data_IF_902590606407
#
_entry.id   IF_902590606407
#
_cell.length_a   1.000
_cell.length_b   1.000
_cell.length_c   1.000
_cell.angle_alpha   90.00
_cell.angle_beta   90.00
_cell.angle_gamma   90.00
#
_symmetry.space_group_name_H-M   'P 1'
#
loop_
_entity.id
_entity.type
_entity.pdbx_description
1 polymer ?
#
# COMPACT_ATOMS: atom_id res chain seq x y z
N UNK A 1 44.01 -33.20 -11.24
CA UNK A 1 43.58 -32.73 -10.07
C UNK A 1 42.13 -31.67 -10.77
N UNK A 2 41.14 -32.21 -11.42
CA UNK A 2 40.35 -30.98 -12.18
C UNK A 2 39.03 -31.33 -11.89
N UNK A 3 38.55 -30.40 -11.18
CA UNK A 3 37.01 -29.88 -10.12
C UNK A 3 36.13 -29.55 -11.21
N UNK A 4 35.47 -30.32 -12.24
CA UNK A 4 34.81 -29.84 -13.23
C UNK A 4 33.50 -29.19 -12.06
N UNK A 5 33.25 -28.25 -12.18
CA UNK A 5 32.19 -27.13 -11.49
C UNK A 5 30.91 -27.15 -12.59
N UNK A 6 29.84 -27.94 -12.36
CA UNK A 6 28.58 -27.96 -13.21
C UNK A 6 27.87 -26.73 -12.96
N UNK A 7 27.64 -26.31 -14.21
CA UNK A 7 26.71 -25.14 -14.01
C UNK A 7 25.38 -25.64 -14.47
N UNK A 8 24.55 -25.53 -13.52
CA UNK A 8 22.80 -26.42 -13.85
C UNK A 8 22.42 -25.02 -14.00
N UNK A 9 22.14 -24.79 -15.06
CA UNK A 9 20.96 -23.68 -15.55
C UNK A 9 19.86 -24.42 -15.61
N UNK A 10 19.03 -24.04 -14.71
CA UNK A 10 17.70 -24.61 -14.05
C UNK A 10 16.78 -23.52 -14.91
N UNK A 11 16.30 -24.30 -16.14
CA UNK A 11 15.64 -23.83 -17.40
C UNK A 11 13.91 -23.87 -16.44
N UNK A 12 13.54 -22.54 -16.45
CA UNK A 12 11.73 -22.72 -15.69
C UNK A 12 11.56 -22.37 -17.07
N UNK A 13 10.72 -23.71 -17.91
CA UNK A 13 9.82 -23.88 -18.76
C UNK A 13 8.23 -23.10 -17.70
N UNK A 14 8.14 -22.36 -18.06
CA UNK A 14 6.97 -22.07 -17.71
C UNK A 14 5.70 -22.15 -18.57
N UNK A 15 5.64 -23.94 -18.77
CA UNK A 15 4.41 -24.35 -19.40
C UNK A 15 3.24 -23.36 -18.39
N UNK A 16 2.37 -21.97 -18.76
CA UNK A 16 1.67 -21.82 -18.19
C UNK A 16 0.41 -22.75 -18.74
N UNK A 17 -0.14 -23.89 -18.29
CA UNK A 17 -1.68 -24.52 -17.81
C UNK A 17 -2.06 -23.77 -16.93
N UNK A 18 -2.88 -22.56 -18.10
CA UNK A 18 -3.68 -21.77 -16.68
C UNK A 18 -4.68 -23.50 -16.14
N UNK A 19 -4.46 -23.58 -15.45
CA UNK A 19 -5.46 -24.14 -14.19
C UNK A 19 -6.42 -23.38 -14.38
N UNK A 20 -7.79 -23.47 -14.57
CA UNK A 20 -8.70 -22.87 -15.19
C UNK A 20 -9.02 -23.01 -13.80
N UNK A 21 -8.96 -21.46 -12.73
CA UNK A 21 -9.72 -21.31 -11.43
C UNK A 21 -11.08 -20.38 -11.55
N UNK A 22 -12.35 -21.30 -11.37
CA UNK A 22 -13.43 -20.36 -11.57
C UNK A 22 -13.35 -20.09 -10.23
N UNK A 23 -14.25 -18.66 -9.74
CA UNK A 23 -14.85 -17.94 -9.09
C UNK A 23 -15.94 -17.59 -9.12
N UNK A 24 -17.32 -18.18 -8.23
CA UNK A 24 -18.23 -17.62 -8.63
C UNK A 24 -18.62 -16.14 -8.57
N UNK A 25 -18.24 -15.51 -7.34
CA UNK A 25 -18.31 -14.09 -6.85
C UNK A 25 -17.53 -13.12 -8.05
N UNK A 26 -16.35 -13.94 -9.33
CA UNK A 26 -16.28 -12.89 -10.06
C UNK A 26 -16.55 -13.39 -11.44
N UNK A 27 -18.11 -13.94 -11.55
CA UNK A 27 -18.92 -13.82 -12.47
C UNK A 27 -19.58 -12.33 -12.78
N UNK A 28 -19.87 -12.66 -13.86
CA UNK A 28 -20.65 -11.30 -14.18
C UNK A 28 -21.95 -11.18 -13.06
N UNK A 29 -22.86 -12.32 -13.08
CA UNK A 29 -23.81 -11.77 -12.62
C UNK A 29 -23.95 -11.88 -11.29
N UNK A 30 -22.72 -12.74 -10.53
CA UNK A 30 -22.92 -12.39 -8.79
C UNK A 30 -22.06 -10.90 -9.23
N UNK A 31 -21.19 -9.86 -9.99
CA UNK A 31 -20.87 -8.74 -9.40
C UNK A 31 -21.78 -8.26 -9.94
N UNK A 32 -23.04 -8.21 -10.77
CA UNK A 32 -24.34 -7.10 -10.90
C UNK A 32 -24.71 -7.42 -9.79
N UNK A 33 -25.28 -8.74 -9.19
CA UNK A 33 -25.57 -8.49 -8.00
C UNK A 33 -24.93 -7.93 -6.58
N UNK A 34 -23.93 -7.92 -6.74
CA UNK A 34 -23.09 -7.22 -5.77
C UNK A 34 -23.13 -6.13 -5.78
N UNK A 35 -22.70 -5.53 -6.70
CA UNK A 35 -22.90 -3.92 -7.36
C UNK A 35 -24.58 -3.10 -6.73
N UNK A 36 -25.46 -3.89 -7.25
CA UNK A 36 -26.76 -3.98 -6.47
C UNK A 36 -26.97 -3.62 -5.12
N UNK A 37 -25.95 -4.24 -4.40
CA UNK A 37 -26.23 -4.47 -3.22
C UNK A 37 -25.23 -3.53 -2.45
N UNK A 38 -24.25 -2.83 -2.93
CA UNK A 38 -23.43 -1.51 -2.47
C UNK A 38 -24.28 -0.79 -3.12
N UNK A 39 -25.23 -0.15 -3.86
CA UNK A 39 -25.62 0.88 -4.05
C UNK A 39 -27.02 0.93 -3.04
N UNK A 40 -27.71 -0.34 -2.28
CA UNK A 40 -28.34 -0.41 -1.37
C UNK A 40 -28.03 0.25 -0.36
N UNK A 41 -26.41 -0.16 0.40
CA UNK A 41 -25.48 0.01 1.39
C UNK A 41 -25.69 1.33 1.09
N UNK A 42 -25.14 2.21 0.20
CA UNK A 42 -25.00 3.40 0.47
C UNK A 42 -26.32 4.14 0.07
N UNK A 43 -27.87 3.87 -0.28
CA UNK A 43 -28.90 4.44 -0.13
C UNK A 43 -29.88 4.75 1.58
N UNK A 44 -29.19 3.20 2.04
CA UNK A 44 -29.41 3.46 3.84
C UNK A 44 -28.30 3.99 4.02
N UNK A 45 -27.17 4.45 4.23
CA UNK A 45 -26.89 5.19 4.80
C UNK A 45 -26.86 6.68 4.82
N UNK A 46 -27.18 7.07 3.33
CA UNK A 46 -27.78 8.60 3.26
C UNK A 46 -29.29 8.69 4.61
N UNK A 47 -29.69 7.53 4.98
CA UNK A 47 -31.57 8.36 5.65
C UNK A 47 -31.01 8.76 6.63
N UNK A 48 -31.29 9.98 6.85
CA UNK A 48 -30.82 10.42 8.16
C UNK A 48 -30.85 9.72 9.84
N UNK A 49 -32.17 9.15 9.84
CA UNK A 49 -32.30 8.03 11.01
C UNK A 49 -31.10 7.22 11.17
N UNK A 50 -30.37 6.92 10.47
CA UNK A 50 -28.86 5.75 10.63
C UNK A 50 -28.09 6.75 10.33
N UNK A 51 -27.48 7.56 10.46
CA UNK A 51 -26.36 9.28 11.23
C UNK A 51 -25.67 8.23 11.92
N UNK A 52 -26.18 7.97 12.86
CA UNK A 52 -25.78 7.53 14.45
C UNK A 52 -25.36 6.02 14.57
N UNK A 53 -26.10 5.30 13.41
CA UNK A 53 -25.50 4.18 13.00
C UNK A 53 -24.44 3.59 13.04
N UNK A 54 -23.19 3.65 13.50
CA UNK A 54 -21.88 3.36 12.89
C UNK A 54 -21.71 2.01 12.13
N UNK A 55 -22.57 0.92 12.04
CA UNK A 55 -22.40 -0.38 11.31
C UNK A 55 -23.10 -0.24 10.05
N UNK A 56 -24.46 0.80 9.92
CA UNK A 56 -24.75 0.79 8.65
C UNK A 56 -24.09 2.44 8.14
N UNK A 57 -23.25 3.10 8.20
CA UNK A 57 -23.00 4.22 8.21
C UNK A 57 -21.63 3.34 7.36
N UNK A 58 -20.63 2.68 7.82
CA UNK A 58 -19.25 2.05 7.92
C UNK A 58 -19.37 1.20 6.35
N UNK A 59 -20.84 0.77 6.52
CA UNK A 59 -20.92 -0.32 5.40
C UNK A 59 -21.00 0.57 4.48
N UNK A 60 -22.44 1.29 4.17
CA UNK A 60 -22.45 2.88 3.19
C UNK A 60 -21.73 3.63 2.98
N UNK A 61 -20.67 4.04 4.01
CA UNK A 61 -19.22 4.72 2.93
C UNK A 61 -18.57 4.03 2.32
N UNK A 62 -18.09 3.09 2.74
CA UNK A 62 -17.25 1.92 2.16
C UNK A 62 -17.88 1.50 1.26
N UNK A 63 -19.24 1.25 0.93
CA UNK A 63 -19.42 1.27 -0.84
C UNK A 63 -19.48 1.96 -1.72
N UNK A 64 -19.73 3.31 -1.65
CA UNK A 64 -19.18 4.54 -2.44
C UNK A 64 -17.63 4.85 -2.51
N UNK A 65 -16.71 4.35 -1.63
CA UNK A 65 -15.68 3.98 -1.74
C UNK A 65 -15.16 3.26 -3.09
N UNK A 66 -15.70 2.19 -2.72
CA UNK A 66 -15.21 0.54 -3.52
C UNK A 66 -15.95 0.99 -4.70
N UNK A 67 -16.86 1.73 -5.08
CA UNK A 67 -17.34 2.03 -6.48
C UNK A 67 -17.17 3.34 -7.18
N UNK A 68 -15.73 3.82 -6.28
CA UNK A 68 -15.34 5.40 -6.55
C UNK A 68 -16.63 6.34 -7.00
N UNK A 69 -17.77 6.23 -6.66
CA UNK A 69 -19.34 6.86 -6.84
C UNK A 69 -19.57 8.03 -6.63
N UNK A 70 -19.23 9.17 -7.30
CA UNK A 70 -19.42 10.24 -7.32
C UNK A 70 -20.83 11.26 -7.68
N UNK A 71 -21.61 10.19 -7.49
CA UNK A 71 -22.76 10.72 -8.02
C UNK A 71 -23.55 11.85 -7.51
N UNK A 72 -24.15 13.14 -7.74
CA UNK A 72 -24.22 13.82 -7.37
C UNK A 72 -25.11 14.20 -6.18
N UNK A 73 -26.03 12.98 -6.43
CA UNK A 73 -27.10 13.37 -4.95
C UNK A 73 -26.60 12.98 -3.96
N UNK A 74 -26.00 11.91 -3.89
CA UNK A 74 -24.76 11.11 -2.89
C UNK A 74 -24.19 12.06 -2.41
N UNK A 75 -23.36 13.02 -3.18
CA UNK A 75 -22.51 14.11 -2.60
C UNK A 75 -23.04 15.44 -1.74
N UNK A 76 -24.77 15.56 -2.01
CA UNK A 76 -25.59 16.30 -1.27
C UNK A 76 -25.77 15.74 -0.05
N UNK A 77 -25.88 14.65 0.78
CA UNK A 77 -25.99 14.41 1.54
C UNK A 77 -24.74 14.33 2.35
N UNK A 78 -23.80 13.91 1.43
CA UNK A 78 -22.41 13.70 2.19
C UNK A 78 -22.05 14.93 2.96
N UNK A 79 -22.19 16.06 2.26
CA UNK A 79 -21.61 17.25 2.73
C UNK A 79 -22.36 17.95 4.16
N UNK A 80 -23.65 17.46 4.34
CA UNK A 80 -24.01 17.79 5.57
C UNK A 80 -23.40 16.61 6.55
N UNK A 81 -22.98 14.84 6.21
CA UNK A 81 -22.43 14.77 6.79
C UNK A 81 -20.70 15.38 7.43
N UNK A 82 -20.30 15.51 6.45
CA UNK A 82 -19.02 16.39 6.45
C UNK A 82 -18.90 18.11 7.31
N UNK A 83 -19.88 18.89 7.21
CA UNK A 83 -19.97 19.81 7.68
C UNK A 83 -21.00 19.52 9.25
N UNK A 84 -21.06 18.52 9.65
CA UNK A 84 -21.30 17.78 11.01
C UNK A 84 -20.62 17.39 11.84
N UNK A 85 -19.66 17.15 11.13
CA UNK A 85 -18.45 15.91 11.61
C UNK A 85 -18.38 16.04 12.78
N UNK A 86 -17.93 16.75 13.56
CA UNK A 86 -17.49 17.05 14.67
C UNK A 86 -18.32 15.87 16.03
N UNK A 87 -19.41 16.30 15.41
CA UNK A 87 -21.05 15.48 16.05
C UNK A 87 -20.97 14.14 16.36
N UNK A 88 -20.26 13.74 15.14
CA UNK A 88 -20.11 11.96 15.09
C UNK A 88 -18.94 11.05 16.11
N UNK A 89 -19.18 10.21 16.27
CA UNK A 89 -17.91 9.48 17.27
C UNK A 89 -17.20 9.08 16.68
N UNK A 90 -15.62 8.65 16.80
CA UNK A 90 -14.67 8.76 16.57
C UNK A 90 -14.50 8.23 14.75
N UNK A 91 -15.21 6.89 14.79
CA UNK A 91 -15.19 5.69 14.19
C UNK A 91 -15.93 6.11 12.67
N UNK A 92 -17.40 6.85 12.82
CA UNK A 92 -17.94 7.84 11.75
C UNK A 92 -16.95 8.92 11.12
N UNK A 93 -16.12 10.04 12.15
CA UNK A 93 -15.33 10.99 11.74
C UNK A 93 -14.40 10.49 10.66
N UNK A 94 -13.60 9.03 11.23
CA UNK A 94 -12.65 8.48 10.51
C UNK A 94 -13.60 8.25 8.63
N UNK A 95 -14.63 7.61 8.81
CA UNK A 95 -14.76 6.91 7.48
C UNK A 95 -15.48 8.22 7.29
N UNK A 96 -16.16 9.06 7.41
CA UNK A 96 -16.58 10.40 6.59
C UNK A 96 -14.68 10.77 6.18
N UNK A 97 -14.14 11.13 6.56
CA UNK A 97 -12.78 11.94 5.96
C UNK A 97 -12.15 11.04 5.14
N UNK A 98 -12.03 9.28 5.43
CA UNK A 98 -11.67 8.29 4.26
C UNK A 98 -12.83 8.55 2.98
N UNK A 99 -13.91 8.39 2.91
CA UNK A 99 -14.62 8.79 2.34
C UNK A 99 -14.15 10.11 1.27
N UNK A 100 -14.47 11.28 2.10
CA UNK A 100 -14.12 12.21 1.66
C UNK A 100 -12.59 12.50 0.76
N UNK A 101 -11.30 11.72 0.98
CA UNK A 101 -10.16 11.39 0.81
C UNK A 101 -10.37 10.23 -0.87
N UNK A 102 -11.51 9.55 -0.71
CA UNK A 102 -11.52 8.84 -1.75
C UNK A 102 -12.27 9.02 -3.02
N UNK A 103 -13.55 9.93 -3.10
CA UNK A 103 -14.19 10.49 -3.82
C UNK A 103 -13.96 12.45 -4.46
N UNK A 104 -13.36 13.34 -2.50
CA UNK A 104 -13.54 14.43 -3.37
C UNK A 104 -12.49 15.16 -2.89
N UNK A 105 -11.19 14.65 -2.98
CA UNK A 105 -10.09 15.09 -2.05
C UNK A 105 -9.76 17.06 -2.55
N UNK A 106 -9.92 17.52 -1.36
CA UNK A 106 -9.84 18.81 -1.46
C UNK A 106 -11.08 19.63 -1.63
N UNK A 107 -12.29 19.41 -2.08
CA UNK A 107 -13.48 19.91 -2.17
C UNK A 107 -14.17 20.70 -1.26
N UNK A 108 -14.15 19.60 -0.47
CA UNK A 108 -14.72 19.88 1.54
C UNK A 108 -13.49 20.78 2.45
N UNK A 109 -13.12 21.81 1.94
CA UNK A 109 -11.85 22.58 2.36
C UNK A 109 -12.36 23.24 3.99
N UNK A 110 -13.41 23.96 4.11
CA UNK A 110 -13.38 24.38 5.01
C UNK A 110 -14.17 23.62 6.24
N UNK A 111 -15.31 22.44 5.87
CA UNK A 111 -15.44 21.87 6.78
C UNK A 111 -14.15 20.84 7.53
N UNK A 112 -13.11 20.59 6.65
CA UNK A 112 -11.94 19.82 6.95
C UNK A 112 -11.26 20.46 7.69
N UNK A 113 -11.03 22.19 7.42
CA UNK A 113 -10.17 23.01 7.79
C UNK A 113 -10.63 22.88 9.22
N UNK A 114 -12.05 23.59 9.58
CA UNK A 114 -12.64 23.70 10.94
C UNK A 114 -12.53 22.52 11.77
N UNK A 115 -12.38 21.78 11.08
CA UNK A 115 -12.77 19.88 12.09
C UNK A 115 -10.43 19.77 12.90
N UNK A 116 -9.65 20.22 11.18
CA UNK A 116 -8.71 20.39 12.03
C UNK A 116 -8.21 21.04 13.20
N UNK A 117 -8.93 22.39 13.38
CA UNK A 117 -8.84 23.10 14.28
C UNK A 117 -9.12 22.50 16.05
N UNK A 118 -10.10 21.72 15.86
CA UNK A 118 -10.67 21.25 17.36
C UNK A 118 -10.34 20.00 17.42
N UNK A 119 -10.08 19.03 16.49
CA UNK A 119 -9.97 17.59 16.75
C UNK A 119 -9.11 17.56 17.79
N UNK A 120 -8.55 16.65 18.82
CA UNK A 120 -7.14 16.61 19.13
C UNK A 120 -6.57 15.07 19.25
N UNK A 121 -7.78 13.98 18.08
CA UNK A 121 -7.23 12.84 18.12
C UNK A 121 -6.02 13.28 16.71
N UNK A 122 -4.80 12.30 16.78
CA UNK A 122 -3.63 12.54 16.19
C UNK A 122 -3.72 12.00 14.80
N UNK A 123 -4.61 11.21 14.90
CA UNK A 123 -4.96 10.31 13.66
C UNK A 123 -5.74 11.34 12.77
N UNK A 124 -7.32 11.73 13.13
CA UNK A 124 -7.95 12.58 12.69
C UNK A 124 -7.44 13.87 11.94
N UNK A 125 -6.68 14.37 13.00
CA UNK A 125 -5.84 15.68 12.61
C UNK A 125 -4.84 15.77 11.52
N UNK A 126 -3.95 14.30 11.56
CA UNK A 126 -3.40 14.36 10.00
C UNK A 126 -4.07 13.90 8.77
N UNK A 127 -5.57 13.24 9.07
CA UNK A 127 -6.23 13.34 8.12
C UNK A 127 -6.77 14.42 7.13
N UNK A 128 -7.27 15.36 8.39
CA UNK A 128 -7.62 16.71 7.32
C UNK A 128 -6.28 17.26 7.21
N UNK A 129 -5.25 17.26 7.67
CA UNK A 129 -4.03 18.29 6.90
C UNK A 129 -3.47 17.57 5.66
N UNK A 130 -3.72 16.06 5.68
CA UNK A 130 -3.21 15.57 4.67
C UNK A 130 -4.33 15.70 3.04
N UNK A 131 -5.40 16.06 3.86
CA UNK A 131 -6.85 16.56 2.80
C UNK A 131 -7.38 17.40 2.08
N UNK A 132 -6.43 18.71 2.28
CA UNK A 132 -5.86 19.57 2.36
C UNK A 132 -5.27 20.10 1.46
N UNK A 133 -5.44 20.18 0.10
CA UNK A 133 -4.14 20.32 -0.97
C UNK A 133 -3.20 21.41 -0.43
N UNK A 134 -2.19 21.28 0.13
CA UNK A 134 -0.86 21.52 0.39
C UNK A 134 -0.34 22.06 -0.16
N UNK A 135 0.07 23.29 0.02
CA UNK A 135 1.34 24.03 -0.81
C UNK A 135 2.29 24.23 0.26
N UNK A 136 3.71 24.71 0.25
CA UNK A 136 4.58 25.35 0.68
C UNK A 136 4.48 26.02 1.81
N UNK A 137 3.34 27.51 1.76
CA UNK A 137 2.64 28.15 2.89
C UNK A 137 1.77 27.16 3.69
N UNK A 138 0.56 26.68 3.35
CA UNK A 138 0.04 25.70 4.03
C UNK A 138 0.43 24.66 4.78
N UNK A 139 1.49 24.13 4.34
CA UNK A 139 2.38 22.89 4.73
C UNK A 139 3.66 23.97 6.29
N UNK A 140 3.90 24.95 6.13
CA UNK A 140 4.43 26.18 7.09
C UNK A 140 3.17 26.07 8.13
N UNK A 141 1.81 26.47 7.89
CA UNK A 141 1.12 26.90 8.50
C UNK A 141 0.56 25.79 9.66
N UNK A 142 0.66 24.73 8.67
CA UNK A 142 0.29 23.22 10.01
C UNK A 142 1.42 22.70 10.28
N UNK A 143 2.40 22.84 10.34
CA UNK A 143 3.91 22.73 10.67
C UNK A 143 3.59 23.18 12.25
N UNK A 144 3.83 24.39 11.97
CA UNK A 144 3.29 25.61 13.21
C UNK A 144 2.20 24.57 14.22
N UNK A 145 0.81 24.39 13.57
CA UNK A 145 -0.31 24.07 14.25
C UNK A 145 -0.42 22.66 15.02
N UNK A 146 0.69 21.91 13.80
CA UNK A 146 0.96 20.99 14.68
C UNK A 146 1.73 20.89 16.20
N UNK A 147 2.90 21.83 15.56
CA UNK A 147 3.56 21.82 17.15
C UNK A 147 3.15 22.17 18.19
N UNK A 148 2.16 23.09 18.13
CA UNK A 148 1.25 24.08 19.29
C UNK A 148 0.33 23.16 19.50
N UNK A 149 -0.07 22.32 18.97
CA UNK A 149 -1.58 21.56 19.62
C UNK A 149 -0.91 20.12 19.71
N UNK A 150 0.51 19.36 19.30
CA UNK A 150 0.74 18.61 20.17
C UNK A 150 1.97 18.58 20.80
N UNK A 151 2.45 19.41 21.20
CA UNK A 151 3.93 19.54 22.07
C UNK A 151 4.31 18.77 23.04
N UNK A 152 3.42 17.98 23.30
CA UNK A 152 3.77 16.95 24.59
C UNK A 152 3.67 15.49 23.29
N UNK A 153 3.21 15.45 22.49
CA UNK A 153 2.95 13.91 21.15
C UNK A 153 3.92 14.14 20.17
N UNK A 154 5.01 15.29 20.48
CA UNK A 154 5.78 14.96 18.97
C UNK A 154 6.13 13.46 18.44
N UNK A 155 6.60 12.48 19.75
CA UNK A 155 7.47 11.16 19.27
C UNK A 155 5.90 10.27 19.34
N UNK A 156 4.82 10.72 19.33
CA UNK A 156 3.20 9.96 19.00
C UNK A 156 3.43 9.30 17.12
N UNK A 157 3.63 8.43 16.61
CA UNK A 157 4.00 8.04 15.23
C UNK A 157 3.19 8.75 14.32
N UNK A 158 2.10 8.75 14.41
CA UNK A 158 1.19 9.73 13.23
C UNK A 158 2.00 10.97 13.34
N UNK A 159 2.12 12.05 14.19
CA UNK A 159 2.22 13.46 14.49
C UNK A 159 3.94 13.67 13.89
N UNK A 160 4.63 12.16 14.32
CA UNK A 160 6.50 12.52 13.78
C UNK A 160 6.12 12.11 11.79
N UNK A 161 5.09 11.01 11.59
CA UNK A 161 4.97 10.77 10.26
C UNK A 161 4.58 12.27 9.32
N UNK A 162 3.13 13.03 10.10
CA UNK A 162 3.18 13.94 9.74
C UNK A 162 3.96 15.10 9.40
N UNK A 163 4.72 15.74 10.71
CA UNK A 163 5.67 16.46 10.56
C UNK A 163 6.69 16.02 9.60
N UNK A 164 7.37 14.89 9.08
CA UNK A 164 7.72 14.46 8.45
C UNK A 164 7.67 14.92 6.19
N UNK A 165 6.72 14.43 6.76
CA UNK A 165 5.74 15.03 5.78
C UNK A 165 5.56 16.64 4.81
N UNK A 166 5.35 17.01 6.24
CA UNK A 166 5.40 18.22 5.74
C UNK A 166 6.41 19.11 5.05
N UNK A 167 7.47 18.62 6.09
CA UNK A 167 8.89 18.91 5.76
C UNK A 167 9.17 18.96 4.44
N UNK A 168 8.92 17.57 3.92
CA UNK A 168 9.03 17.29 2.51
C UNK A 168 8.26 18.25 1.30
N UNK A 169 6.99 18.84 1.52
CA UNK A 169 6.39 19.52 1.03
C UNK A 169 6.60 21.09 0.89
N UNK A 170 7.84 21.58 2.51
CA UNK A 170 8.13 22.64 2.49
C UNK A 170 9.54 23.06 1.70
N UNK A 171 10.29 21.77 2.05
CA UNK A 171 12.00 22.01 1.82
C UNK A 171 11.94 21.19 0.22
N UNK A 172 11.27 20.33 -0.18
CA UNK A 172 11.26 19.56 -1.49
C UNK A 172 11.54 18.05 -1.02
N UNK A 173 11.49 17.08 -1.99
CA UNK A 173 11.69 15.75 -1.57
C UNK A 173 12.97 15.50 -1.36
N UNK A 174 13.68 15.21 -0.20
CA UNK A 174 15.30 14.58 -0.43
C UNK A 174 15.28 13.58 -1.48
N UNK A 175 16.60 14.21 -1.79
CA UNK A 175 17.25 13.24 -2.96
C UNK A 175 17.26 11.84 -2.58
N UNK A 176 16.96 10.88 -3.53
CA UNK A 176 16.60 9.35 -3.60
C UNK A 176 18.02 9.04 -3.39
N UNK A 177 18.34 8.02 -2.09
CA UNK A 177 20.15 7.28 -1.90
C UNK A 177 20.25 6.41 -2.87
N UNK A 178 21.55 6.31 -3.17
CA UNK A 178 22.22 5.27 -3.99
C UNK A 178 21.29 4.09 -3.97
N UNK A 179 20.55 3.64 -4.88
CA UNK A 179 19.71 2.26 -5.10
C UNK A 179 21.03 1.33 -5.32
N UNK A 180 21.73 1.39 -5.64
CA UNK A 180 23.09 0.67 -6.03
C UNK A 180 23.14 -0.19 -4.00
N UNK A 181 23.23 1.16 -3.09
CA UNK A 181 23.54 0.75 -1.96
C UNK A 181 22.92 -0.43 -1.35
N UNK A 182 21.37 -0.27 -1.60
CA UNK A 182 20.34 -0.64 -1.07
C UNK A 182 20.61 -2.40 -2.01
N UNK A 183 20.87 -2.24 -3.18
CA UNK A 183 20.36 -3.48 -3.62
C UNK A 183 21.76 -4.53 -3.29
N UNK A 184 22.81 -4.16 -3.44
CA UNK A 184 23.93 -4.27 -2.95
C UNK A 184 24.19 -5.27 -1.32
N UNK A 185 23.00 -4.29 -0.68
CA UNK A 185 22.99 -4.18 0.96
C UNK A 185 23.10 -6.19 1.64
N UNK A 186 24.33 -6.38 1.83
CA UNK A 186 24.62 -7.39 2.16
C UNK A 186 24.97 -7.89 3.68
N UNK A 187 24.07 -7.35 4.50
CA UNK A 187 24.04 -7.17 6.28
C UNK A 187 24.22 -8.96 6.47
N UNK A 188 23.34 -9.88 5.76
CA UNK A 188 23.47 -10.94 5.48
C UNK A 188 23.22 -11.60 4.39
N UNK A 189 24.10 -12.85 3.69
CA UNK A 189 24.73 -13.18 2.58
C UNK A 189 22.96 -14.08 2.37
N UNK A 190 21.79 -14.18 2.90
CA UNK A 190 21.51 -15.32 3.19
C UNK A 190 20.18 -15.32 3.35
N UNK A 191 19.51 -13.90 3.00
CA UNK A 191 18.07 -13.39 3.27
C UNK A 191 17.24 -13.34 2.10
N UNK A 192 16.15 -14.03 1.52
CA UNK A 192 15.23 -13.21 0.64
C UNK A 192 15.09 -12.19 0.67
N UNK A 193 14.80 -11.12 -0.34
CA UNK A 193 14.55 -10.16 -0.45
C UNK A 193 13.89 -9.88 -1.39
N UNK A 194 12.50 -9.14 -1.59
CA UNK A 194 11.20 -8.62 -2.50
C UNK A 194 11.81 -6.96 -2.72
N UNK A 195 11.69 -6.48 -4.13
CA UNK A 195 12.16 -5.10 -3.81
C UNK A 195 11.05 -4.31 -5.01
N UNK A 196 10.21 -3.23 -4.38
CA UNK A 196 8.64 -2.77 -4.98
C UNK A 196 9.02 -1.33 -5.51
N UNK A 197 9.63 -1.22 -6.82
CA UNK A 197 9.98 -0.20 -7.33
C UNK A 197 8.79 0.90 -7.62
N UNK A 198 8.37 1.87 -7.10
CA UNK A 198 7.21 2.66 -7.71
C UNK A 198 7.43 4.06 -7.47
N UNK A 199 6.03 4.99 -8.19
CA UNK A 199 5.93 5.85 -8.43
C UNK A 199 5.39 6.89 -6.95
N UNK A 200 6.48 7.78 -7.02
CA UNK A 200 5.85 9.19 -5.34
C UNK A 200 4.15 9.01 -5.40
N UNK A 201 3.54 9.29 -6.28
CA UNK A 201 2.27 9.57 -6.46
C UNK A 201 0.88 7.78 -6.14
N UNK A 202 1.77 6.96 -6.49
CA UNK A 202 1.05 5.23 -6.53
C UNK A 202 -0.03 5.35 -7.56
N UNK A 203 -0.25 6.05 -8.72
CA UNK A 203 -1.55 6.16 -9.59
C UNK A 203 -0.72 4.94 -10.77
N UNK A 204 0.97 4.68 -10.69
CA UNK A 204 1.25 3.56 -11.41
C UNK A 204 1.33 2.61 -11.04
N UNK A 205 1.72 1.70 -11.65
CA UNK A 205 2.09 0.27 -11.27
C UNK A 205 3.62 0.40 -11.30
N UNK A 206 4.07 -0.32 -10.00
CA UNK A 206 5.80 -0.46 -10.22
C UNK A 206 5.69 -1.83 -10.14
N UNK A 207 7.19 -2.11 -10.06
CA UNK A 207 7.98 -3.14 -10.42
C UNK A 207 8.83 -4.07 -9.14
N UNK A 208 8.16 -5.63 -8.78
CA UNK A 208 8.63 -6.07 -8.28
C UNK A 208 10.00 -7.07 -9.49
N UNK A 209 11.34 -6.57 -8.44
CA UNK A 209 12.10 -7.37 -8.32
C UNK A 209 13.02 -8.32 -7.35
N UNK A 210 13.47 -9.80 -7.53
CA UNK A 210 13.49 -10.88 -6.40
C UNK A 210 14.78 -11.10 -6.53
N UNK A 211 15.35 -10.88 -5.40
CA UNK A 211 16.96 -10.97 -4.62
C UNK A 211 16.63 -12.59 -4.05
N UNK A 212 17.39 -13.74 -4.65
CA UNK A 212 16.91 -14.89 -3.55
C UNK A 212 18.00 -14.84 -2.35
N UNK A 213 18.17 -16.01 -1.12
CA UNK A 213 18.82 -16.08 -0.23
C UNK A 213 20.08 -15.84 -0.78
N UNK A 214 20.73 -16.55 -1.80
CA UNK A 214 22.27 -16.60 -2.22
C UNK A 214 22.40 -15.09 -2.70
N UNK A 215 22.07 -14.26 -2.51
CA UNK A 215 22.58 -12.81 -3.04
C UNK A 215 22.00 -12.58 -4.02
N UNK A 216 22.00 -13.58 -5.04
CA UNK A 216 21.64 -13.27 -6.74
C UNK A 216 20.08 -12.85 -7.12
N UNK A 217 20.10 -11.91 -8.11
CA UNK A 217 18.95 -11.31 -8.48
C UNK A 217 18.34 -12.69 -9.63
N UNK A 218 17.05 -12.79 -9.45
CA UNK A 218 16.03 -13.60 -10.44
C UNK A 218 16.17 -12.93 -12.10
N UNK A 219 16.43 -14.02 -13.10
CA UNK A 219 16.33 -13.60 -14.37
C UNK A 219 15.69 -14.44 -14.99
N UNK A 220 14.92 -13.69 -16.15
CA UNK A 220 14.18 -14.47 -17.27
C UNK A 220 15.16 -15.08 -18.17
N UNK A 221 14.06 -15.69 -19.30
CA UNK A 221 14.97 -16.52 -20.06
C UNK A 221 15.95 -15.57 -21.22
N UNK A 222 15.78 -14.27 -21.08
CA UNK A 222 16.74 -13.68 -21.64
C UNK A 222 18.12 -12.62 -21.02
N UNK A 223 18.13 -13.34 -19.79
CA UNK A 223 19.25 -12.99 -19.04
C UNK A 223 18.84 -11.59 -18.42
N UNK A 224 17.61 -10.85 -18.55
CA UNK A 224 17.20 -9.85 -17.86
C UNK A 224 16.65 -10.00 -16.44
N UNK A 225 16.64 -8.96 -16.13
CA UNK A 225 16.21 -9.37 -14.36
C UNK A 225 15.03 -9.37 -14.31
N UNK A 226 14.35 -10.54 -13.64
CA UNK A 226 12.97 -10.98 -13.86
C UNK A 226 12.46 -9.79 -12.98
N UNK A 227 11.04 -9.29 -13.35
CA UNK A 227 10.29 -8.25 -12.98
C UNK A 227 8.91 -8.98 -13.05
N UNK A 228 8.21 -8.05 -12.19
CA UNK A 228 6.66 -8.45 -11.97
C UNK A 228 5.76 -7.02 -11.94
N UNK A 229 5.02 -6.49 -12.80
CA UNK A 229 4.33 -4.93 -12.38
C UNK A 229 3.21 -5.93 -10.73
N UNK A 230 3.15 -4.58 -10.10
CA UNK A 230 2.17 -4.72 -9.07
C UNK A 230 1.52 -3.24 -8.97
N UNK A 231 0.84 -3.18 -7.42
CA UNK A 231 -0.14 -2.01 -7.72
C UNK A 231 0.42 -1.78 -5.96
N UNK A 232 0.19 -0.75 -5.67
CA UNK A 232 0.89 0.19 -4.05
C UNK A 232 -0.57 0.97 -3.42
N UNK A 233 -1.69 1.33 -4.53
CA UNK A 233 -2.44 2.38 -4.00
C UNK A 233 -3.34 1.80 -3.40
N UNK A 234 -3.97 2.67 -2.24
CA UNK A 234 -5.29 2.17 -1.89
C UNK A 234 -6.64 3.06 -2.20
N UNK A 235 -7.79 2.91 -2.16
CA UNK A 235 -8.96 3.61 -2.98
C UNK A 235 -9.15 4.88 -2.10
N UNK A 236 -8.69 5.39 -0.60
CA UNK A 236 -8.71 6.80 -0.47
C UNK A 236 -7.24 7.34 -0.76
N UNK A 237 -6.51 7.00 -1.55
CA UNK A 237 -4.67 7.57 -1.81
C UNK A 237 -4.48 8.20 -0.90
N UNK A 238 -4.44 7.70 0.87
CA UNK A 238 -4.10 8.42 2.01
C UNK A 238 -3.13 8.19 2.11
N UNK A 239 -1.39 8.91 2.79
CA UNK A 239 -0.62 9.00 3.23
C UNK A 239 -0.32 7.24 3.94
N UNK A 240 0.74 6.56 3.63
CA UNK A 240 0.75 5.16 4.36
C UNK A 240 0.85 5.23 5.53
N UNK A 241 1.06 5.75 6.48
CA UNK A 241 1.26 6.29 7.55
C UNK A 241 -0.61 6.06 8.55
N UNK A 242 -1.40 6.47 7.47
CA UNK A 242 -2.86 6.41 7.84
C UNK A 242 -3.28 4.90 7.49
N UNK A 243 -4.28 4.45 8.80
CA UNK A 243 -5.13 3.26 8.33
C UNK A 243 -5.71 3.47 7.24
N UNK A 244 -6.00 2.07 6.10
CA UNK A 244 -6.10 2.36 4.78
C UNK A 244 -5.39 3.44 3.84
N UNK A 245 -4.39 3.79 3.94
CA UNK A 245 -3.43 4.96 3.19
C UNK A 245 -2.78 3.64 1.86
N UNK A 246 -2.30 4.25 1.18
CA UNK A 246 -1.03 3.29 0.47
C UNK A 246 -0.55 2.63 1.26
N UNK A 247 -0.03 1.23 0.57
CA UNK A 247 1.30 0.93 1.22
C UNK A 247 2.56 1.68 1.13
N UNK A 248 2.87 1.48 2.55
CA UNK A 248 3.86 3.00 3.09
C UNK A 248 5.04 2.58 2.64
N UNK A 249 6.42 3.40 1.89
CA UNK A 249 7.34 3.13 1.90
C UNK A 249 8.31 2.43 3.38
N UNK A 250 9.51 1.21 2.91
CA UNK A 250 10.29 1.03 3.56
C UNK A 250 10.10 -0.51 3.84
N UNK A 251 10.79 -1.09 4.58
CA UNK A 251 10.83 -2.22 4.57
C UNK A 251 9.95 -2.95 5.73
N UNK A 252 9.01 -4.38 5.10
CA UNK A 252 7.98 -5.56 5.66
C UNK A 252 9.01 -6.68 5.76
N UNK A 253 8.49 -7.48 6.91
CA UNK A 253 9.03 -9.08 6.96
C UNK A 253 7.68 -9.50 6.15
N UNK A 254 8.32 -10.77 5.21
CA UNK A 254 7.65 -11.63 4.30
C UNK A 254 7.47 -13.34 5.45
N UNK A 255 6.22 -13.37 5.40
CA UNK A 255 6.18 -14.42 6.35
C UNK A 255 5.69 -15.27 5.69
N UNK A 256 4.91 -15.59 4.92
CA UNK A 256 4.09 -16.66 4.13
C UNK A 256 3.33 -16.62 3.03
N UNK A 257 2.61 -17.87 2.13
CA UNK A 257 1.72 -17.56 1.48
C UNK A 257 0.20 -18.46 2.24
N UNK A 258 -0.86 -17.92 2.32
CA UNK A 258 -2.36 -18.21 2.84
C UNK A 258 -3.44 -17.96 1.97
N UNK A 259 -4.27 -18.44 1.91
CA UNK A 259 -5.64 -18.52 1.20
C UNK A 259 -6.35 -17.54 1.53
N UNK A 260 -7.19 -16.54 1.62
CA UNK A 260 -8.23 -15.50 1.86
C UNK A 260 -9.83 -16.44 1.72
N UNK A 261 -10.11 -15.58 2.67
CA UNK A 261 -12.00 -15.76 2.48
C UNK A 261 -12.42 -14.54 2.11
N UNK A 262 -11.54 -13.43 1.97
CA UNK A 262 -12.47 -12.17 1.22
C UNK A 262 -12.68 -12.45 0.07
N UNK A 263 -13.81 -12.49 -0.08
CA UNK A 263 -14.24 -12.15 -1.97
C UNK A 263 -13.10 -11.20 -2.48
N UNK A 264 -13.45 -10.31 -2.09
CA UNK A 264 -12.90 -9.22 -3.03
C UNK A 264 -11.20 -9.38 -3.55
N UNK A 265 -10.41 -10.26 -2.57
CA UNK A 265 -9.55 -10.11 -2.56
C UNK A 265 -9.05 -11.95 -3.70
N UNK A 266 -9.85 -12.62 -3.61
CA UNK A 266 -10.43 -13.57 -4.42
C UNK A 266 -9.49 -15.01 -3.80
N UNK A 267 -9.42 -16.00 -5.07
CA UNK A 267 -9.05 -17.50 -4.29
C UNK A 267 -7.45 -17.59 -4.22
N UNK A 268 -6.97 -16.88 -5.26
CA UNK A 268 -5.39 -16.80 -5.74
C UNK A 268 -4.73 -16.58 -4.27
N UNK A 269 -3.64 -17.19 -3.48
CA UNK A 269 -3.09 -17.06 -2.12
C UNK A 269 -2.29 -15.93 -2.43
N UNK A 270 -2.45 -15.22 -0.91
CA UNK A 270 -1.90 -13.90 -0.68
C UNK A 270 -0.93 -14.18 -0.29
N UNK A 271 0.22 -13.21 -0.02
CA UNK A 271 1.98 -13.07 0.66
C UNK A 271 1.61 -12.54 1.75
N UNK A 272 1.67 -12.62 2.67
CA UNK A 272 1.62 -11.97 4.28
C UNK A 272 2.93 -11.01 4.67
N UNK A 273 2.52 -10.09 4.80
CA UNK A 273 3.62 -8.97 5.19
C UNK A 273 3.23 -8.28 6.56
N UNK A 274 4.68 -8.19 7.30
CA UNK A 274 4.47 -7.82 8.51
C UNK A 274 5.23 -6.41 8.45
N UNK A 275 4.48 -5.23 9.39
CA UNK A 275 5.37 -4.09 9.81
C UNK A 275 5.93 -3.96 11.14
N UNK A 276 6.83 -3.64 11.27
CA UNK A 276 7.81 -3.35 12.88
C UNK A 276 6.76 -3.43 13.80
N UNK A 277 6.70 -4.14 14.94
CA UNK A 277 5.29 -3.99 16.13
C UNK A 277 4.52 -4.26 15.93
N UNK A 278 3.94 -4.98 14.47
CA UNK A 278 2.64 -5.96 14.21
C UNK A 278 2.93 -7.03 15.05
N UNK A 279 4.29 -7.48 15.14
CA UNK A 279 4.48 -8.88 15.59
C UNK A 279 5.33 -8.58 16.45
N UNK A 280 6.17 -9.56 17.09
CA UNK A 280 7.58 -9.64 18.13
C UNK A 280 8.50 -9.42 17.30
N UNK A 281 9.84 -8.82 17.66
CA UNK A 281 10.90 -8.56 17.12
C UNK A 281 11.15 -9.70 16.38
N UNK A 282 11.96 -10.62 17.03
CA UNK A 282 12.29 -12.02 16.61
C UNK A 282 11.94 -12.59 15.27
N UNK A 283 9.88 -12.67 15.28
CA UNK A 283 9.29 -12.73 14.40
C UNK A 283 9.69 -11.74 12.62
N UNK A 284 9.56 -10.20 12.76
CA UNK A 284 9.91 -9.14 11.75
C UNK A 284 10.77 -9.51 11.56
N UNK A 285 12.17 -9.27 12.07
CA UNK A 285 13.50 -9.67 11.95
C UNK A 285 13.57 -11.07 11.68
N UNK A 286 12.59 -11.54 11.44
CA UNK A 286 13.62 -13.27 10.96
C UNK A 286 14.44 -13.91 11.87
N UNK A 287 14.53 -13.98 13.26
CA UNK A 287 15.34 -14.52 14.71
C UNK A 287 16.63 -14.04 13.73
N UNK A 288 17.15 -12.38 13.28
CA UNK A 288 18.10 -11.71 13.11
C UNK A 288 18.68 -11.35 14.99
N UNK A 289 19.73 -11.32 15.02
CA UNK A 289 20.56 -11.54 16.33
C UNK A 289 19.89 -9.64 16.81
N UNK A 290 19.19 -10.08 17.60
CA UNK A 290 18.51 -8.47 18.34
C UNK A 290 18.82 -7.77 19.46
N UNK A 291 20.43 -7.78 19.19
CA UNK A 291 21.52 -7.37 20.55
C UNK A 291 21.03 -5.67 20.62
N UNK A 292 20.46 -5.42 21.87
CA UNK A 292 20.88 -3.82 22.99
C UNK A 292 20.86 -2.95 21.94
N UNK A 293 19.46 -3.06 20.90
CA UNK A 293 19.48 -1.58 20.07
C UNK A 293 17.84 -1.60 20.42
N UNK A 294 17.59 -0.22 20.62
CA UNK A 294 16.34 0.37 20.67
C UNK A 294 15.18 -0.09 19.34
N UNK A 295 14.46 0.03 19.06
CA UNK A 295 13.16 -0.46 18.18
C UNK A 295 13.76 0.29 16.85
N UNK A 296 14.34 1.49 16.68
CA UNK A 296 14.16 2.19 15.37
C UNK A 296 15.25 2.10 14.79
N UNK A 297 16.42 2.07 15.63
CA UNK A 297 18.12 1.71 15.18
C UNK A 297 18.47 0.53 14.82
N UNK A 298 17.00 -0.42 15.35
CA UNK A 298 17.13 -2.09 15.01
C UNK A 298 16.38 -1.82 12.84
N UNK A 299 15.13 -1.35 13.28
CA UNK A 299 15.05 -1.21 11.52
C UNK A 299 15.67 -0.01 11.11
N UNK A 300 16.16 1.03 11.47
CA UNK A 300 16.89 1.31 10.25
C UNK A 300 18.56 0.35 10.04
N UNK A 301 18.60 -0.41 11.01
CA UNK A 301 19.56 -1.55 10.42
C UNK A 301 19.42 -2.26 9.52
N UNK A 302 18.02 -2.46 9.11
CA UNK A 302 17.89 -3.26 7.17
C UNK A 302 18.26 -2.62 6.29
N UNK A 303 18.12 -0.84 6.62
CA UNK A 303 19.11 -0.21 5.45
C UNK A 303 20.51 0.10 5.62
N UNK A 304 21.25 -0.12 4.68
CA UNK A 304 22.83 0.78 3.90
C UNK A 304 22.82 1.85 4.97
N UNK A 305 23.87 2.41 5.48
CA UNK A 305 24.35 3.80 5.86
C UNK A 305 23.71 4.64 5.25
N UNK A 306 24.02 4.78 3.78
CA UNK A 306 23.67 6.28 3.13
C UNK A 306 22.04 6.21 2.96
N UNK A 307 20.85 5.10 3.17
CA UNK A 307 19.73 4.89 3.65
C UNK A 307 19.02 5.58 4.89
N UNK A 308 19.99 5.58 5.70
CA UNK A 308 19.77 5.33 7.37
C UNK A 308 19.07 7.19 7.40
N UNK A 309 18.71 8.13 7.02
CA UNK A 309 18.83 9.78 7.18
C UNK A 309 17.82 9.64 6.35
N UNK A 310 17.10 8.94 5.43
CA UNK A 310 16.16 9.20 4.12
C UNK A 310 15.06 9.06 4.76
N UNK A 311 14.34 9.96 5.62
CA UNK A 311 12.98 10.09 6.12
C UNK A 311 11.86 8.94 5.32
N UNK A 312 11.71 9.15 4.16
CA UNK A 312 10.75 8.62 3.60
C UNK A 312 10.45 6.86 3.85
N UNK A 313 11.98 6.39 3.92
CA UNK A 313 11.99 5.23 4.79
C UNK A 313 11.21 4.36 5.92
N UNK A 314 11.14 5.63 6.43
CA UNK A 314 10.65 5.41 7.84
C UNK A 314 9.00 5.25 7.86
N UNK A 315 8.63 5.50 7.05
CA UNK A 315 6.93 5.44 6.85
C UNK A 315 6.39 3.65 7.20
N UNK A 316 6.88 2.68 6.99
CA UNK A 316 6.62 1.68 7.44
C UNK A 316 6.97 1.32 8.94
N UNK A 317 8.03 1.91 9.44
CA UNK A 317 8.07 1.69 10.87
C UNK A 317 7.07 2.49 11.70
N UNK A 318 6.73 4.11 11.08
CA UNK A 318 6.05 4.74 11.65
C UNK A 318 4.35 4.50 11.56
N UNK A 319 3.88 3.74 10.48
CA UNK A 319 2.50 3.16 10.12
C UNK A 319 2.55 2.00 11.40
N UNK A 320 3.47 0.93 11.46
CA UNK A 320 3.67 -0.11 12.23
C UNK A 320 3.45 0.20 13.61
N UNK A 321 4.41 1.45 14.13
CA UNK A 321 3.99 1.86 15.51
C UNK A 321 2.46 2.55 15.82
N UNK A 322 2.23 3.21 14.84
CA UNK A 322 0.91 3.49 14.78
C UNK A 322 -0.58 2.27 14.76
N UNK A 323 -0.28 1.00 15.28
CA UNK A 323 -1.26 0.13 14.96
C UNK A 323 -1.51 -0.11 13.52
N UNK A 324 -0.94 0.03 12.59
CA UNK A 324 -1.60 -0.23 11.35
C UNK A 324 -0.98 -1.65 10.76
N UNK A 325 -1.92 -2.66 10.17
CA UNK A 325 -1.47 -3.82 10.52
C UNK A 325 -2.83 -4.48 8.85
N UNK A 326 -2.26 -5.77 9.13
CA UNK A 326 -3.18 -6.63 7.99
C UNK A 326 -2.81 -6.29 6.47
N UNK A 327 -1.43 -5.68 6.25
CA UNK A 327 -0.73 -5.64 5.03
C UNK A 327 -0.98 -7.23 4.15
N UNK A 328 -1.22 -7.08 3.04
CA UNK A 328 -0.66 -8.05 2.40
C UNK A 328 -0.14 -8.30 0.96
N UNK A 329 0.20 -9.08 0.06
CA UNK A 329 -0.20 -8.99 -1.45
C UNK A 329 -0.44 -10.08 -2.00
N UNK A 330 -1.41 -9.84 -2.58
CA UNK A 330 -2.84 -10.08 -3.18
C UNK A 330 -3.70 -10.01 -4.36
N UNK A 331 -4.27 -10.42 -5.21
CA UNK A 331 -4.94 -10.62 -6.23
C UNK A 331 -6.73 -9.65 -6.37
N UNK A 332 -7.13 -9.79 -7.16
CA UNK A 332 -8.24 -9.13 -6.92
C UNK A 332 -9.40 -9.69 -7.81
N UNK A 333 -11.10 -9.61 -7.23
CA UNK A 333 -11.98 -10.00 -8.15
C UNK A 333 -12.86 -9.08 -7.92
N UNK A 334 -12.66 -7.86 -7.47
CA UNK A 334 -12.97 -6.73 -7.67
C UNK A 334 -13.10 -6.35 -9.28
N UNK A 335 -14.44 -5.80 -9.53
CA UNK A 335 -15.23 -5.16 -10.72
C UNK A 335 -14.06 -3.86 -11.44
N UNK A 336 -13.84 -4.35 -12.45
CA UNK A 336 -12.89 -3.24 -12.93
C UNK A 336 -13.74 -1.89 -13.38
N UNK A 337 -15.36 -2.59 -13.53
CA UNK A 337 -16.02 -1.03 -14.08
C UNK A 337 -16.03 -0.10 -13.26
N UNK A 338 -15.86 -0.17 -12.05
CA UNK A 338 -15.25 0.86 -11.21
C UNK A 338 -14.43 1.52 -11.47
N UNK A 339 -13.46 1.65 -12.47
CA UNK A 339 -12.48 2.10 -12.13
C UNK A 339 -12.14 2.76 -13.71
N UNK A 340 -12.94 2.61 -14.80
CA UNK A 340 -12.62 2.81 -15.80
C UNK A 340 -12.48 4.15 -16.77
N UNK A 341 -12.81 5.26 -15.45
CA UNK A 341 -12.51 6.54 -15.83
C UNK A 341 -11.30 7.03 -14.64
N UNK A 342 -10.43 6.00 -14.37
CA UNK A 342 -9.62 6.43 -13.08
C UNK A 342 -8.30 6.17 -14.08
N UNK A 343 -7.26 7.43 -13.79
CA UNK A 343 -5.80 6.99 -14.44
C UNK A 343 -5.13 5.91 -14.02
N UNK A 344 -5.69 5.28 -12.89
CA UNK A 344 -4.45 4.07 -12.03
C UNK A 344 -5.18 2.89 -13.22
N UNK A 345 -6.15 2.86 -13.95
CA UNK A 345 -6.99 1.60 -15.11
C UNK A 345 -5.99 0.74 -15.56
N UNK A 346 -5.37 -0.36 -15.92
CA UNK A 346 -6.81 -1.49 -14.97
C UNK A 346 -6.21 -1.78 -13.57
N UNK A 347 -6.02 -1.04 -12.71
CA UNK A 347 -5.35 -1.31 -11.37
C UNK A 347 -6.31 -1.51 -10.40
N UNK A 348 -6.33 -2.10 -9.78
CA UNK A 348 -7.69 -2.27 -8.64
C UNK A 348 -6.79 -1.90 -7.28
N UNK A 349 -7.05 0.05 -6.80
CA UNK A 349 -6.88 -0.27 -5.26
C UNK A 349 -7.27 -1.22 -4.48
N UNK A 350 -6.65 -1.29 -3.59
CA UNK A 350 -6.79 -1.82 -2.52
C UNK A 350 -7.45 -1.23 -1.03
N UNK A 351 -7.46 -1.62 0.57
CA UNK A 351 -7.00 -0.79 1.95
C UNK A 351 -5.61 -0.50 1.99
N UNK A 352 -4.90 -0.44 1.46
CA UNK A 352 -3.69 -0.41 1.53
C UNK A 352 -2.94 -1.31 1.65
N UNK A 353 -2.95 -2.55 1.21
CA UNK A 353 -2.21 -3.51 0.92
C UNK A 353 -1.38 -3.66 -0.75
N UNK A 354 -0.85 -4.56 -1.27
CA UNK A 354 -0.32 -4.57 -2.63
C UNK A 354 -0.83 -5.16 -2.96
N UNK A 355 -1.34 -5.16 -4.39
CA UNK A 355 -2.30 -5.78 -5.53
C UNK A 355 -1.57 -6.39 -6.68
N UNK A 356 -1.75 -7.36 -7.56
CA UNK A 356 -1.44 -7.40 -8.55
C UNK A 356 -2.80 -8.15 -8.97
N UNK A 357 -2.64 -7.33 -10.30
CA UNK A 357 -3.53 -7.28 -11.64
C UNK A 357 -4.49 -9.18 -11.88
N UNK A 358 -5.84 -9.23 -11.80
CA UNK A 358 -6.28 -9.97 -11.91
C UNK A 358 -7.18 -10.12 -13.06
N UNK A 359 -7.57 -10.29 -14.27
CA UNK A 359 -8.72 -10.48 -15.07
C UNK A 359 -9.60 -11.75 -14.70
N UNK A 360 -10.72 -11.60 -14.93
CA UNK A 360 -12.01 -12.78 -14.73
C UNK A 360 -12.94 -12.56 -16.21
N UNK A 361 -13.12 -13.60 -16.56
CA UNK A 361 -14.30 -13.70 -17.48
C UNK A 361 -15.86 -13.65 -16.98
N UNK A 362 -16.37 -13.52 -17.70
CA UNK A 362 -18.09 -13.36 -17.46
C UNK A 362 -18.63 -14.64 -16.65
N UNK A 363 -18.04 -15.80 -16.75
CA UNK A 363 -18.45 -16.61 -16.07
C UNK A 363 -17.65 -16.92 -14.91
N UNK A 364 -16.60 -16.04 -14.48
CA UNK A 364 -15.88 -16.29 -13.34
C UNK A 364 -14.78 -17.10 -13.44
N UNK A 365 -14.04 -17.05 -14.64
CA UNK A 365 -12.74 -17.86 -14.99
C UNK A 365 -11.56 -17.04 -15.38
N UNK A 366 -10.61 -17.32 -14.09
CA UNK A 366 -9.34 -16.44 -14.11
C UNK A 366 -8.48 -16.48 -15.79
N UNK A 367 -8.61 -15.45 -16.55
CA UNK A 367 -8.38 -15.15 -17.58
C UNK A 367 -6.55 -14.86 -17.21
N UNK A 368 -6.28 -14.15 -16.34
CA UNK A 368 -5.05 -13.75 -15.93
C UNK A 368 -4.54 -12.83 -14.61
N UNK A 369 -3.54 -13.36 -14.36
CA UNK A 369 -3.32 -12.66 -12.93
C UNK A 369 -1.79 -12.96 -12.36
N UNK A 370 -1.68 -11.83 -12.44
CA UNK A 370 -0.08 -11.29 -11.54
C UNK A 370 0.42 -11.79 -10.30
N UNK A 371 -0.80 -12.22 -9.69
CA UNK A 371 -1.08 -12.78 -8.13
C UNK A 371 -0.61 -14.12 -8.25
N UNK A 372 -1.01 -14.69 -9.17
CA UNK A 372 -0.47 -16.11 -9.56
C UNK A 372 0.94 -16.46 -9.85
N UNK A 373 1.69 -15.57 -10.78
CA UNK A 373 3.04 -15.74 -10.80
C UNK A 373 3.59 -15.29 -10.16
N UNK A 374 2.97 -13.99 -8.84
CA UNK A 374 3.93 -14.31 -7.90
C UNK A 374 3.91 -15.21 -6.91
N UNK A 375 3.04 -15.72 -7.27
CA UNK A 375 3.27 -17.03 -5.82
C UNK A 375 3.62 -18.40 -6.55
N UNK A 376 3.61 -18.72 -8.22
CA UNK A 376 4.99 -19.32 -8.58
C UNK A 376 5.97 -19.13 -8.51
N UNK A 377 6.62 -17.57 -8.46
CA UNK A 377 8.10 -17.07 -8.17
C UNK A 377 8.33 -17.48 -6.92
N UNK A 378 7.76 -17.29 -6.00
CA UNK A 378 7.70 -17.91 -4.32
C UNK A 378 7.96 -18.92 -4.22
N UNK A 379 6.96 -19.71 -4.16
CA UNK A 379 7.13 -21.09 -4.50
C UNK A 379 8.14 -21.66 -4.97
N UNK A 380 8.64 -21.16 -6.14
CA UNK A 380 9.95 -22.00 -6.56
C UNK A 380 11.16 -21.46 -6.44
N UNK A 381 11.02 -21.36 -5.32
CA UNK A 381 12.56 -20.61 -4.42
C UNK A 381 11.63 -21.32 -2.83
N UNK A 382 10.93 -21.62 -2.35
CA UNK A 382 10.90 -23.03 -1.60
C UNK A 382 10.14 -22.09 -0.27
N UNK A 383 8.91 -20.78 -0.95
CA UNK A 383 8.25 -20.32 0.16
C UNK A 383 9.04 -19.54 1.31
N UNK A 384 10.60 -18.82 0.95
CA UNK A 384 11.35 -18.46 1.89
C UNK A 384 10.64 -16.90 2.35
N UNK A 385 11.21 -17.15 3.93
CA UNK A 385 11.20 -16.05 4.68
C UNK A 385 11.86 -14.87 4.08
N UNK A 386 11.38 -13.84 4.61
CA UNK A 386 12.65 -12.66 3.76
C UNK A 386 11.72 -10.96 4.40
N UNK A 387 12.73 -10.07 3.60
CA UNK A 387 12.18 -8.88 3.20
C UNK A 387 11.46 -8.51 1.84
N UNK A 388 10.70 -7.32 1.78
CA UNK A 388 9.94 -6.53 0.54
C UNK A 388 10.06 -5.52 0.84
N UNK A 389 10.64 -4.32 0.18
CA UNK A 389 11.47 -3.10 0.49
C UNK A 389 10.34 -2.29 -0.46
N UNK A 390 9.27 -1.64 -0.24
CA UNK A 390 9.03 -0.72 -1.04
C UNK A 390 9.45 0.58 -0.91
N UNK A 391 9.67 1.02 -2.09
CA UNK A 391 10.62 2.24 -2.51
C UNK A 391 10.43 3.19 -3.53
N UNK A 392 9.75 4.39 -3.05
CA UNK A 392 9.61 5.23 -4.57
C UNK A 392 10.88 5.90 -4.90
N UNK A 393 10.97 6.12 -6.32
CA UNK A 393 11.77 6.02 -7.30
C UNK A 393 12.37 7.14 -7.88
N UNK A 394 11.30 8.16 -8.34
CA UNK A 394 10.87 9.45 -8.86
C UNK A 394 9.44 9.60 -9.04
N UNK A 395 9.09 10.70 -9.51
CA UNK A 395 7.67 10.99 -9.57
C UNK A 395 6.76 11.22 -11.17
N UNK A 396 7.81 9.95 -12.04
CA UNK A 396 7.04 10.13 -13.45
C UNK A 396 5.66 9.87 -13.73
N UNK A 397 4.99 9.96 -14.07
CA UNK A 397 3.61 10.37 -14.82
C UNK A 397 3.47 8.81 -15.30
N UNK A 398 4.02 7.98 -14.89
CA UNK A 398 4.12 6.49 -16.08
C UNK A 398 4.40 4.88 -15.00
N UNK A 399 4.06 4.55 -15.78
CA UNK A 399 4.42 3.07 -14.82
C UNK A 399 5.71 2.56 -15.19
N UNK A 400 6.23 2.20 -14.00
CA UNK A 400 7.56 1.54 -14.15
C UNK A 400 8.00 1.22 -15.02
N UNK A 401 8.98 0.72 -16.11
CA UNK A 401 9.06 -0.08 -16.81
C UNK A 401 10.86 -0.78 -16.11
N UNK A 402 10.53 -2.28 -17.60
CA UNK A 402 11.56 -2.92 -17.61
C UNK A 402 13.10 -1.62 -18.04
N UNK A 403 12.83 -1.31 -19.10
CA UNK A 403 13.76 -0.68 -19.41
C UNK A 403 15.16 0.07 -18.19
N UNK A 404 14.06 1.05 -17.46
CA UNK A 404 14.34 1.53 -16.39
C UNK A 404 14.93 0.62 -14.81
N UNK A 405 14.08 -0.67 -14.83
CA UNK A 405 14.81 -1.30 -13.92
C UNK A 405 16.27 -2.14 -14.37
N UNK A 406 16.47 -2.23 -15.78
CA UNK A 406 17.80 -2.69 -16.40
C UNK A 406 18.80 -1.84 -16.43
N UNK A 407 18.37 -0.06 -16.62
CA UNK A 407 19.16 1.16 -15.98
C UNK A 407 19.72 0.79 -14.68
N UNK A 408 18.66 0.64 -13.94
CA UNK A 408 19.20 0.84 -11.91
C UNK A 408 19.86 -0.34 -11.96
N UNK A 409 20.03 -1.64 -12.28
CA UNK A 409 20.78 -3.03 -12.36
C UNK A 409 21.94 -2.83 -13.34
N UNK A 410 22.31 -2.05 -14.39
CA UNK A 410 23.57 -1.52 -14.76
C UNK A 410 24.63 -1.36 -14.04
N UNK A 411 25.30 -2.42 -14.15
CA UNK A 411 26.53 -2.46 -12.92
C UNK A 411 26.04 -3.04 -11.49
N UNK A 412 25.44 -3.76 -11.43
CA UNK A 412 25.04 -4.38 -10.08
C UNK A 412 25.22 -5.81 -10.63
N UNK A 413 26.41 -6.76 -9.83
CA UNK A 413 26.96 -8.03 -9.91
C UNK A 413 25.74 -8.79 -9.76
#
# INVERSE_FOLDING_TARGET
>A
MLKKSGFIALFLIFQLSAQTIQFDFASLSRRDSFYNQLKLKMSEAMKPENFRNIAIMDNGLWAAELMKDRDSSYKVYFSKLIDSIQTFKYEVQRQILQTAFALWKGEFYDPVFNFAHITNDPKLFAMCVNYINLDPDKARYFMSLTLAKFHEKQNHPIIEALLGNLKIIMDGRPALPPLKDLLEYQKDSSVFRMYMLARHDRNYNGMLVFRKASGEFLRDSSGAILTLPYFAMSLPNMPGYITNGNSPQGCFSVMGAYGSSAKLIGPTFSIRLFMPSETKNTTFYNNYKVNGKDDRSLYLSLFPESWREYFPVMETYLAGKAGRNDIVMHGSTADLRYYTDEPFYPNVPTHGCLSGQEVWDENGYRIFSNQQKLINIYKSLGSPRGFLYLIEIDDQKSNVTQEEINKIFAGIK
#
